data_IF_235840101905
#
_entry.id   IF_235840101905
#
_cell.length_a   1.000
_cell.length_b   1.000
_cell.length_c   1.000
_cell.angle_alpha   90.00
_cell.angle_beta   90.00
_cell.angle_gamma   90.00
#
_symmetry.space_group_name_H-M   'P 1'
#
loop_
_entity.id
_entity.type
_entity.pdbx_description
1 polymer ?
#
# COMPACT_ATOMS: atom_id res chain seq x y z
N UNK A 1 1.59 -6.57 13.28
CA UNK A 1 2.97 -6.88 12.81
C UNK A 1 2.53 -7.82 11.47
N UNK A 2 2.70 -7.87 10.74
CA UNK A 2 3.05 -8.69 9.34
C UNK A 2 4.50 -9.60 9.03
N UNK A 3 4.35 -10.72 8.89
CA UNK A 3 5.15 -11.48 8.74
C UNK A 3 4.94 -12.01 6.94
N UNK A 4 6.03 -12.29 5.97
CA UNK A 4 6.09 -12.29 4.51
C UNK A 4 6.94 -13.50 4.53
N UNK A 5 5.84 -15.06 4.09
CA UNK A 5 6.24 -16.08 3.85
C UNK A 5 6.02 -16.89 2.64
N UNK A 6 6.97 -17.29 2.11
CA UNK A 6 7.21 -17.50 0.61
C UNK A 6 6.51 -18.95 0.76
N UNK A 7 6.27 -19.13 -0.79
CA UNK A 7 5.64 -20.71 -0.99
C UNK A 7 6.58 -21.91 -0.98
N UNK A 8 8.02 -21.72 0.24
CA UNK A 8 8.30 -22.83 0.54
C UNK A 8 8.49 -22.77 2.36
N UNK A 9 7.62 -22.19 2.61
CA UNK A 9 7.28 -21.73 3.93
C UNK A 9 8.52 -20.96 4.63
N UNK A 10 9.92 -20.61 3.75
CA UNK A 10 10.49 -19.59 4.60
C UNK A 10 9.99 -17.88 4.70
N UNK A 11 10.15 -17.60 6.07
CA UNK A 11 10.48 -16.38 6.33
C UNK A 11 11.15 -15.24 5.33
N UNK A 12 10.39 -15.06 4.46
CA UNK A 12 11.46 -13.62 3.86
C UNK A 12 11.48 -12.47 4.42
N UNK A 13 11.02 -11.92 5.23
CA UNK A 13 10.91 -10.65 6.20
C UNK A 13 9.69 -10.52 7.05
N UNK A 14 9.96 -9.81 7.64
CA UNK A 14 8.92 -9.05 8.64
C UNK A 14 8.41 -7.49 8.72
N UNK A 15 7.45 -6.72 8.51
CA UNK A 15 6.93 -5.40 8.48
C UNK A 15 6.33 -4.86 9.29
N UNK A 16 6.90 -3.59 10.16
CA UNK A 16 5.92 -3.60 11.19
C UNK A 16 5.58 -1.88 10.77
N UNK A 17 3.81 -1.50 11.15
CA UNK A 17 3.25 -0.59 10.93
C UNK A 17 4.34 1.13 11.04
N UNK A 18 4.40 1.57 10.38
CA UNK A 18 5.32 2.66 10.55
C UNK A 18 4.22 3.82 11.26
N UNK A 19 3.10 4.42 10.63
CA UNK A 19 2.51 5.36 11.07
C UNK A 19 0.94 4.35 11.30
N UNK A 20 1.24 4.74 12.88
CA UNK A 20 -0.22 4.54 13.81
C UNK A 20 -0.93 5.06 13.37
N UNK A 21 -2.45 4.98 13.14
CA UNK A 21 -3.26 5.40 13.08
C UNK A 21 -4.14 5.81 14.86
N UNK A 22 -4.34 7.21 14.75
CA UNK A 22 -4.59 7.65 16.29
C UNK A 22 -5.51 6.80 17.35
N UNK A 23 -6.49 6.16 17.00
CA UNK A 23 -7.01 5.34 18.38
C UNK A 23 -6.34 4.00 18.17
N UNK A 24 -5.28 3.23 17.58
CA UNK A 24 -4.65 2.76 17.96
C UNK A 24 -3.37 3.08 18.69
N UNK A 25 -3.01 3.89 19.00
CA UNK A 25 -1.95 4.14 20.07
C UNK A 25 -1.63 4.04 21.23
N UNK A 26 -2.84 3.14 22.02
CA UNK A 26 -2.76 2.83 22.99
C UNK A 26 -2.52 1.40 22.69
N UNK A 27 -2.71 0.33 21.64
CA UNK A 27 -2.45 -1.06 21.49
C UNK A 27 -1.47 -1.36 20.87
N UNK A 28 -0.88 -0.61 19.63
CA UNK A 28 0.15 -0.53 18.67
C UNK A 28 1.42 0.82 18.80
N UNK A 29 2.51 -0.17 18.96
CA UNK A 29 3.79 0.64 18.89
C UNK A 29 3.88 0.80 17.19
N UNK A 30 4.25 2.02 16.74
CA UNK A 30 4.71 2.03 15.48
C UNK A 30 6.17 1.68 15.27
N UNK A 31 6.58 2.04 14.13
CA UNK A 31 8.05 2.17 13.84
C UNK A 31 8.53 3.19 12.93
N UNK A 32 7.88 4.55 13.32
CA UNK A 32 8.50 5.47 12.62
C UNK A 32 9.31 6.08 11.80
N UNK A 33 10.58 5.50 12.15
CA UNK A 33 12.18 5.93 11.92
C UNK A 33 13.04 5.13 11.30
N UNK A 34 12.01 3.82 11.01
CA UNK A 34 12.93 2.72 10.27
C UNK A 34 12.08 2.42 8.94
N UNK A 35 13.10 2.55 8.17
CA UNK A 35 12.36 2.70 6.53
C UNK A 35 11.67 1.37 6.16
N UNK A 36 10.57 1.87 4.93
CA UNK A 36 9.67 0.75 4.45
C UNK A 36 10.73 -0.10 3.73
N UNK A 37 10.55 -1.17 3.84
CA UNK A 37 11.91 -2.51 3.12
C UNK A 37 11.09 -3.08 2.36
N UNK A 38 11.44 -3.59 0.84
CA UNK A 38 11.13 -4.43 0.15
C UNK A 38 11.65 -5.50 0.03
N UNK A 39 10.68 -7.28 -0.40
CA UNK A 39 11.38 -8.30 0.21
C UNK A 39 11.24 -9.01 -1.50
N UNK A 40 12.65 -9.88 -1.21
CA UNK A 40 12.61 -10.12 -2.66
C UNK A 40 11.94 -11.53 -2.96
N UNK A 41 11.26 -12.10 -3.64
CA UNK A 41 10.21 -13.13 -4.23
C UNK A 41 10.61 -13.33 -5.83
N UNK A 42 10.19 -14.50 -5.67
CA UNK A 42 9.99 -15.11 -7.21
C UNK A 42 9.73 -14.27 -8.49
N UNK A 43 8.47 -13.45 -8.15
CA UNK A 43 8.03 -12.05 -8.40
C UNK A 43 8.28 -10.97 -9.13
N UNK A 44 9.33 -10.89 -8.25
CA UNK A 44 10.46 -9.34 -8.32
C UNK A 44 10.59 -9.24 -6.70
N UNK A 45 10.88 -7.60 -6.30
CA UNK A 45 11.03 -7.03 -5.36
C UNK A 45 9.08 -6.37 -4.97
N UNK A 46 8.90 -7.13 -3.67
CA UNK A 46 7.25 -7.11 -3.70
C UNK A 46 7.72 -5.81 -1.39
N UNK A 47 6.53 -4.52 -1.82
CA UNK A 47 6.55 -3.66 -0.65
C UNK A 47 5.45 -4.03 -0.02
N UNK A 48 5.23 -3.81 1.48
CA UNK A 48 3.80 -4.03 2.05
C UNK A 48 4.07 -2.40 2.72
N UNK A 49 2.53 -1.80 2.60
CA UNK A 49 1.85 -0.73 3.90
C UNK A 49 1.17 -1.04 4.28
N UNK A 50 0.90 -0.67 5.81
CA UNK A 50 -0.31 -1.17 6.35
C UNK A 50 -1.17 0.11 6.76
N UNK A 51 -2.37 0.17 6.20
CA UNK A 51 -3.66 1.42 6.86
C UNK A 51 -2.87 2.48 6.28
N UNK A 52 -2.91 3.71 7.18
CA UNK A 52 -2.62 4.66 8.20
C UNK A 52 -1.14 5.25 6.99
N UNK A 53 -0.25 3.96 6.86
CA UNK A 53 1.10 4.34 5.99
C UNK A 53 0.41 5.03 4.81
N UNK A 54 -0.53 4.79 4.06
CA UNK A 54 -0.43 4.68 2.77
C UNK A 54 -1.01 6.96 2.56
N UNK A 55 -1.21 7.08 3.99
CA UNK A 55 -1.41 8.80 3.93
C UNK A 55 -0.52 9.55 3.54
N UNK A 56 1.12 9.12 3.85
CA UNK A 56 2.41 9.47 4.10
C UNK A 56 2.89 8.80 2.30
N UNK A 57 3.33 9.92 1.87
CA UNK A 57 3.57 9.67 0.98
C UNK A 57 5.41 8.93 0.78
N UNK A 58 6.12 8.61 1.76
CA UNK A 58 7.42 8.02 1.76
C UNK A 58 7.40 6.96 2.30
N UNK A 59 6.44 6.12 2.23
CA UNK A 59 6.53 5.22 2.37
C UNK A 59 6.41 4.43 0.61
N UNK A 60 5.59 4.98 -0.32
CA UNK A 60 5.78 4.57 -1.68
C UNK A 60 7.09 4.86 -2.04
N UNK A 61 7.51 6.40 -1.88
CA UNK A 61 8.96 6.35 -2.28
C UNK A 61 10.20 5.73 -1.78
N UNK A 62 10.07 5.41 -0.45
CA UNK A 62 11.18 4.55 0.15
C UNK A 62 10.80 2.70 -0.65
N UNK A 63 10.11 2.66 -1.25
CA UNK A 63 9.42 1.62 -1.76
C UNK A 63 9.89 1.58 -3.48
N UNK A 64 9.53 2.87 -3.80
CA UNK A 64 9.77 2.70 -5.28
C UNK A 64 11.65 3.00 -5.33
N UNK A 65 12.01 3.42 -4.73
CA UNK A 65 13.55 3.96 -5.03
C UNK A 65 14.45 2.02 -4.48
N UNK A 66 13.59 1.18 -3.63
CA UNK A 66 13.86 0.23 -3.99
C UNK A 66 13.95 -0.84 -4.83
N UNK A 67 13.29 0.09 -6.12
CA UNK A 67 12.35 -0.85 -7.14
C UNK A 67 11.15 -1.83 -7.40
N UNK A 68 10.92 -1.85 -6.09
CA UNK A 68 9.03 -2.62 -6.58
C UNK A 68 8.88 -2.89 -7.35
N UNK A 69 8.37 -4.28 -7.62
CA UNK A 69 7.42 -4.50 -9.01
C UNK A 69 5.90 -4.28 -8.29
N UNK A 70 5.47 -4.56 -6.75
CA UNK A 70 4.73 -4.78 -6.29
C UNK A 70 4.29 -4.13 -4.86
N UNK A 71 3.38 -3.15 -5.01
CA UNK A 71 3.11 -2.77 -3.70
C UNK A 71 1.89 -3.43 -2.70
N UNK A 72 1.65 -4.71 -1.94
CA UNK A 72 0.82 -4.95 -1.42
C UNK A 72 -0.21 -3.87 0.18
N UNK A 73 -1.08 -3.32 -0.25
CA UNK A 73 -1.85 -2.28 0.98
C UNK A 73 -2.65 -3.35 1.86
N UNK A 74 -2.47 -3.65 3.09
CA UNK A 74 -3.00 -4.00 3.68
C UNK A 74 -3.94 -3.21 4.87
N UNK A 75 -5.18 -3.14 4.61
CA UNK A 75 -6.05 -1.96 5.35
C UNK A 75 -7.41 -2.91 5.37
N UNK A 76 -7.53 -2.19 6.54
CA UNK A 76 -9.55 -2.38 7.25
C UNK A 76 -10.07 -1.02 7.72
N UNK A 77 -10.42 -0.33 6.14
CA UNK A 77 -10.85 1.17 6.92
C UNK A 77 -12.67 0.75 6.39
N UNK A 78 -13.54 1.18 7.34
CA UNK A 78 -14.65 1.35 7.44
C UNK A 78 -15.17 2.46 6.83
N UNK A 79 -16.12 2.60 5.31
CA UNK A 79 -16.42 3.93 5.32
C UNK A 79 -17.39 4.85 5.66
N UNK A 80 -17.27 4.85 7.51
CA UNK A 80 -18.02 5.40 8.29
C UNK A 80 -16.62 5.52 9.07
N UNK A 81 -15.36 5.58 9.21
CA UNK A 81 -14.21 6.04 9.94
C UNK A 81 -14.26 7.74 10.44
N UNK A 82 -15.43 8.11 9.78
CA UNK A 82 -14.92 9.83 9.73
C UNK A 82 -15.84 9.92 11.53
N UNK A 83 -14.94 11.14 11.96
CA UNK A 83 -15.33 11.72 13.16
C UNK A 83 -17.07 12.28 13.33
N UNK A 84 -18.02 12.83 14.30
CA UNK A 84 -19.07 13.12 13.63
C UNK A 84 -18.99 14.83 13.18
N UNK A 85 -17.55 15.16 13.40
CA UNK A 85 -17.97 16.78 13.01
C UNK A 85 -17.15 17.09 11.72
N UNK A 86 -16.47 15.75 11.08
CA UNK A 86 -16.46 16.01 9.46
C UNK A 86 -17.75 15.35 9.22
N UNK A 87 -18.35 14.25 9.66
CA UNK A 87 -19.93 13.69 9.11
C UNK A 87 -20.93 14.96 9.11
N UNK A 88 -20.91 16.30 9.81
CA UNK A 88 -21.74 17.56 10.03
C UNK A 88 -21.38 18.33 8.99
N UNK A 89 -19.77 18.06 8.66
CA UNK A 89 -19.28 18.74 7.24
C UNK A 89 -19.67 18.28 6.15
N UNK A 90 -19.46 17.02 6.34
CA UNK A 90 -19.78 16.40 4.81
C UNK A 90 -20.14 14.97 5.37
N UNK A 91 -21.62 14.55 5.01
CA UNK A 91 -21.50 12.72 5.34
C UNK A 91 -20.72 11.77 4.47
N UNK A 92 -20.36 12.37 3.60
CA UNK A 92 -19.89 11.71 2.39
C UNK A 92 -18.24 11.56 2.80
N UNK A 93 -17.44 12.31 3.56
CA UNK A 93 -16.62 12.85 3.43
C UNK A 93 -15.00 11.68 3.56
N UNK A 94 -15.46 10.39 4.27
CA UNK A 94 -14.76 9.13 4.51
C UNK A 94 -15.20 8.44 2.92
N UNK A 95 -16.06 8.19 2.30
CA UNK A 95 -16.41 8.03 0.49
C UNK A 95 -15.41 8.72 -0.08
N UNK A 96 -15.11 10.09 -0.45
CA UNK A 96 -14.90 10.65 -0.99
C UNK A 96 -13.35 10.58 -1.09
N UNK A 97 -13.05 10.59 0.80
CA UNK A 97 -11.48 10.50 1.13
C UNK A 97 -11.04 8.73 0.42
N UNK A 98 -12.18 7.85 0.76
CA UNK A 98 -11.56 6.66 0.10
C UNK A 98 -11.85 6.08 -1.33
N UNK A 99 -12.69 7.54 -2.14
CA UNK A 99 -12.38 7.32 -3.60
C UNK A 99 -11.35 8.23 -4.11
N UNK A 100 -11.13 9.26 -3.54
CA UNK A 100 -9.87 9.75 -3.68
C UNK A 100 -8.81 9.18 -4.18
N UNK A 101 -8.46 7.94 -2.65
CA UNK A 101 -7.85 7.39 -2.75
C UNK A 101 -8.33 5.77 -3.60
N UNK A 102 -9.05 5.60 -4.44
CA UNK A 102 -9.53 4.63 -5.67
C UNK A 102 -8.59 4.70 -6.68
N UNK A 103 -7.76 6.35 -6.79
CA UNK A 103 -6.61 5.95 -7.52
C UNK A 103 -5.23 5.49 -6.67
N UNK A 104 -5.21 4.90 -5.74
CA UNK A 104 -4.34 4.74 -4.93
C UNK A 104 -4.52 3.41 -4.18
N UNK A 105 -5.75 3.02 -3.13
CA UNK A 105 -6.00 1.63 -2.78
C UNK A 105 -7.41 1.80 -2.42
N UNK A 106 -8.70 0.80 -2.34
CA UNK A 106 -10.21 1.00 -1.76
C UNK A 106 -10.41 -0.44 -0.87
N UNK A 107 -10.37 -0.34 0.18
CA UNK A 107 -11.08 -0.50 1.02
C UNK A 107 -11.27 -2.49 1.19
N UNK A 108 -10.23 -2.94 2.17
CA UNK A 108 -9.87 -4.29 1.85
C UNK A 108 -8.54 -4.67 1.26
N UNK A 109 -7.62 -5.37 1.58
CA UNK A 109 -6.18 -5.75 0.73
C UNK A 109 -6.48 -4.90 -0.39
N UNK A 110 -5.36 -4.11 -1.23
CA UNK A 110 -5.24 -3.83 -2.52
C UNK A 110 -4.04 -4.05 -2.70
N UNK A 111 -3.43 -4.25 -4.23
CA UNK A 111 -2.44 -4.42 -4.66
C UNK A 111 -2.51 -3.13 -5.82
N UNK A 112 -1.66 -1.54 -5.22
CA UNK A 112 -1.29 -0.86 -6.70
C UNK A 112 0.14 -1.55 -6.72
N UNK A 113 -0.27 -1.58 -7.96
CA UNK A 113 1.06 -1.72 -8.96
C UNK A 113 1.10 -0.05 -9.46
N UNK A 114 2.66 0.37 -9.33
CA UNK A 114 3.46 1.62 -9.42
C UNK A 114 2.57 2.33 -10.44
N UNK A 115 2.19 1.62 -11.61
CA UNK A 115 1.45 2.23 -12.65
C UNK A 115 -0.28 1.88 -12.60
N UNK A 116 -0.67 3.03 -13.46
CA UNK A 116 -2.33 3.00 -12.40
C UNK A 116 -2.85 1.88 -13.51
N UNK A 117 -2.38 1.30 -14.45
CA UNK A 117 -2.77 0.59 -15.54
C UNK A 117 -3.16 -1.05 -14.73
N UNK A 118 -2.47 -1.45 -13.94
CA UNK A 118 -2.43 -2.45 -12.91
C UNK A 118 -3.16 -2.65 -11.52
N UNK A 119 -3.74 -1.37 -11.18
CA UNK A 119 -4.05 -1.25 -9.41
C UNK A 119 -5.49 -2.43 -9.69
N UNK A 120 -5.20 -3.09 -8.78
CA UNK A 120 -6.70 -4.37 -8.57
C UNK A 120 -7.65 -3.69 -7.23
N UNK A 121 -8.19 -3.30 -6.61
CA UNK A 121 -8.63 -3.51 -5.04
C UNK A 121 -9.66 -4.43 -5.21
N UNK A 122 -10.15 -4.98 -4.50
CA UNK A 122 -10.43 -6.28 -3.95
C UNK A 122 -11.79 -5.30 -2.66
N UNK A 123 -13.02 -4.93 -3.11
CA UNK A 123 -13.67 -4.65 -2.05
C UNK A 123 -15.23 -5.79 -1.77
N UNK A 124 -14.83 -6.61 -0.26
CA UNK A 124 -15.95 -7.43 0.18
C UNK A 124 -16.89 -6.68 0.74
N UNK A 125 -18.44 -7.62 0.71
CA UNK A 125 -18.93 -6.66 1.96
C UNK A 125 -19.03 -7.89 3.20
N UNK A 126 -18.75 -8.99 2.61
CA UNK A 126 -18.41 -10.19 3.89
C UNK A 126 -17.47 -10.69 3.99
N UNK A 127 -16.47 -11.94 4.49
CA UNK A 127 -15.99 -12.13 4.36
C UNK A 127 -15.91 -12.91 3.34
N UNK A 128 -14.46 -13.27 2.55
CA UNK A 128 -14.70 -13.98 0.96
C UNK A 128 -13.14 -13.41 0.81
N UNK A 129 -12.68 -14.15 -0.59
CA UNK A 129 -11.70 -13.72 -1.38
C UNK A 129 -11.70 -13.60 -2.54
N UNK A 130 -11.46 -12.73 -3.45
CA UNK A 130 -10.82 -12.50 -4.91
C UNK A 130 -9.83 -12.79 -5.51
N UNK A 131 -10.12 -13.61 -6.05
CA UNK A 131 -8.65 -13.89 -6.91
C UNK A 131 -8.28 -13.04 -8.44
N UNK A 132 -6.96 -12.45 -8.23
CA UNK A 132 -6.80 -11.84 -9.58
C UNK A 132 -5.68 -12.20 -10.35
N UNK A 133 -5.83 -12.08 -11.60
CA UNK A 133 -4.58 -12.15 -12.40
C UNK A 133 -3.71 -11.18 -12.34
N UNK A 134 -2.57 -10.87 -12.82
CA UNK A 134 -1.45 -10.16 -12.62
C UNK A 134 -0.66 -10.87 -13.57
N UNK A 135 -0.62 -9.98 -14.56
CA UNK A 135 0.41 -10.11 -15.93
C UNK A 135 1.25 -8.96 -15.32
N UNK A 136 2.62 -10.09 -15.12
CA UNK A 136 4.04 -9.37 -14.81
C UNK A 136 4.82 -8.75 -16.15
N UNK A 137 4.38 -9.28 -17.24
CA UNK A 137 4.67 -8.63 -18.37
C UNK A 137 4.56 -7.50 -18.43
N UNK A 138 3.39 -6.87 -18.11
CA UNK A 138 2.98 -5.45 -18.40
C UNK A 138 3.63 -4.84 -17.38
N UNK A 139 3.87 -5.00 -16.11
CA UNK A 139 4.66 -4.68 -14.82
C UNK A 139 5.73 -4.21 -15.28
N UNK A 140 6.54 -4.87 -16.22
CA UNK A 140 8.18 -5.47 -15.94
C UNK A 140 8.08 -4.18 -17.39
N UNK A 141 7.35 -3.74 -18.17
CA UNK A 141 6.99 -3.26 -19.51
C UNK A 141 7.46 -1.33 -18.85
N UNK A 142 6.12 -1.69 -17.84
CA UNK A 142 5.83 0.03 -17.58
C UNK A 142 7.12 0.41 -16.66
N UNK A 143 7.53 -0.78 -15.73
CA UNK A 143 8.83 0.18 -15.19
C UNK A 143 10.35 0.02 -16.30
N UNK A 144 10.26 -0.17 -17.39
CA UNK A 144 11.41 0.08 -18.15
C UNK A 144 11.06 1.28 -18.97
N UNK A 145 10.12 1.51 -19.49
CA UNK A 145 9.16 3.07 -19.79
C UNK A 145 9.41 3.99 -18.93
N UNK A 146 8.50 4.13 -18.10
CA UNK A 146 8.70 5.18 -17.63
C UNK A 146 9.74 5.13 -15.87
N UNK A 147 10.48 4.35 -15.78
CA UNK A 147 11.86 4.96 -14.90
C UNK A 147 11.53 5.56 -13.85
N UNK A 148 10.34 5.67 -13.09
CA UNK A 148 10.49 6.30 -12.10
C UNK A 148 11.63 6.47 -10.55
N UNK A 149 11.92 5.40 -10.53
CA UNK A 149 12.79 5.13 -9.55
C UNK A 149 13.90 5.91 -10.26
N UNK A 150 14.97 6.33 -11.33
CA UNK A 150 15.70 6.86 -12.21
C UNK A 150 15.07 8.46 -11.85
N UNK A 151 14.03 8.85 -11.88
CA UNK A 151 13.28 10.27 -11.74
C UNK A 151 13.86 10.60 -10.72
N UNK A 152 13.70 9.34 -9.47
CA UNK A 152 13.65 10.21 -8.47
C UNK A 152 15.21 10.20 -7.60
N UNK A 153 15.80 9.02 -8.19
CA UNK A 153 17.62 9.56 -8.46
C UNK A 153 18.24 10.41 -8.72
N UNK A 154 17.23 11.38 -9.51
CA UNK A 154 18.12 12.64 -10.14
C UNK A 154 18.41 13.70 -8.66
N UNK A 155 20.00 14.69 -8.51
CA UNK A 155 20.03 15.28 -7.71
C UNK A 155 18.55 16.81 -7.17
N UNK A 156 17.70 16.79 -8.47
CA UNK A 156 16.91 17.96 -8.20
C UNK A 156 15.81 17.17 -7.70
N UNK A 157 15.62 16.41 -7.41
CA UNK A 157 14.18 15.72 -7.21
C UNK A 157 13.77 15.72 -5.79
N UNK A 158 12.61 16.12 -5.11
CA UNK A 158 11.93 16.37 -3.98
C UNK A 158 11.34 15.45 -3.27
#
# INVERSE_FOLDING_TARGET
>A
MVYFIDNTDAMKGRYQKKNVWHPEWTHVKGSQHVPHVAFDTPLGKVGVLICWDVAFPEGFRNLISQRVKLIAVLDFWKLTNCAPQGIAHNRYAEKLWSFSRRRFSAGHATIPALWSFAMQAVQLKREGMKIIDLDMAILNNAASLYRAHQGMARPDWH
#
